data_IF_504461780750
#
_entry.id   IF_504461780750
#
_cell.length_a   1.000
_cell.length_b   1.000
_cell.length_c   1.000
_cell.angle_alpha   90.00
_cell.angle_beta   90.00
_cell.angle_gamma   90.00
#
_symmetry.space_group_name_H-M   'P 1'
#
loop_
_entity.id
_entity.type
_entity.pdbx_description
1 polymer ?
#
# COMPACT_ATOMS: atom_id res chain seq x y z
N UNK A 1 -2.15 23.42 -43.13
CA UNK A 1 -1.65 23.66 -41.81
C UNK A 1 -2.95 22.51 -41.04
N UNK A 2 -2.45 21.24 -40.64
CA UNK A 2 -3.17 20.45 -40.00
C UNK A 2 -2.78 21.04 -38.79
N UNK A 3 -4.00 21.29 -38.01
CA UNK A 3 -3.98 21.58 -36.40
C UNK A 3 -3.93 19.82 -35.56
N UNK A 4 -3.11 19.66 -35.29
CA UNK A 4 -3.21 18.61 -33.81
C UNK A 4 -3.83 18.79 -33.29
N UNK A 5 -4.45 17.95 -33.02
CA UNK A 5 -5.60 17.64 -31.82
C UNK A 5 -4.74 17.15 -30.52
N UNK A 6 -4.15 18.05 -29.80
CA UNK A 6 -3.55 17.85 -27.97
C UNK A 6 -4.61 17.29 -27.60
N UNK A 7 -4.58 15.76 -27.07
CA UNK A 7 -4.60 15.37 -25.41
C UNK A 7 -6.22 15.33 -25.26
N UNK A 8 -7.15 14.72 -25.37
CA UNK A 8 -8.45 14.78 -24.11
C UNK A 8 -8.38 13.94 -23.30
N UNK A 9 -7.29 14.63 -21.90
CA UNK A 9 -7.11 13.46 -20.79
C UNK A 9 -8.54 13.45 -20.51
N UNK A 10 -8.79 12.02 -20.48
CA UNK A 10 -10.39 11.56 -19.75
C UNK A 10 -9.89 11.56 -18.35
N UNK A 11 -10.84 12.21 -17.47
CA UNK A 11 -11.55 12.69 -16.14
C UNK A 11 -11.38 11.62 -15.40
N UNK A 12 -10.27 10.62 -15.42
CA UNK A 12 -10.22 9.45 -14.48
C UNK A 12 -9.28 10.32 -13.17
N UNK A 13 -9.85 10.20 -12.15
CA UNK A 13 -9.76 11.06 -11.15
C UNK A 13 -8.89 9.93 -10.50
N UNK A 14 -7.64 9.88 -9.52
CA UNK A 14 -6.79 9.33 -8.62
C UNK A 14 -7.58 8.70 -7.61
N UNK A 15 -8.45 9.00 -7.35
CA UNK A 15 -9.29 8.07 -6.28
C UNK A 15 -9.75 7.37 -6.84
N UNK A 16 -10.15 7.23 -8.36
CA UNK A 16 -11.11 6.09 -9.05
C UNK A 16 -9.84 4.90 -9.25
N UNK A 17 -8.74 5.52 -9.27
CA UNK A 17 -7.39 4.86 -9.69
C UNK A 17 -7.67 3.68 -8.44
N UNK A 18 -6.88 4.52 -7.13
CA UNK A 18 -6.16 4.09 -6.02
C UNK A 18 -7.84 2.86 -5.58
N UNK A 19 -8.89 3.20 -5.81
CA UNK A 19 -10.16 2.18 -5.47
C UNK A 19 -10.13 0.91 -6.50
N UNK A 20 -9.77 1.15 -7.65
CA UNK A 20 -9.52 -0.35 -8.38
C UNK A 20 -8.47 -0.69 -8.00
N UNK A 21 -7.40 -0.52 -7.90
CA UNK A 21 -6.32 -0.98 -7.02
C UNK A 21 -6.25 -2.05 -5.79
N UNK A 22 -6.67 -0.66 -4.74
CA UNK A 22 -7.00 -1.83 -3.30
C UNK A 22 -8.21 -1.71 -2.73
N UNK A 23 -9.20 -1.36 -3.39
CA UNK A 23 -10.72 -1.41 -2.53
C UNK A 23 -11.27 -0.14 -2.09
N UNK A 24 -11.51 -0.01 -0.77
CA UNK A 24 -12.06 1.23 -0.19
C UNK A 24 -12.53 0.60 1.55
N UNK A 25 -12.57 1.39 2.37
CA UNK A 25 -12.20 1.10 3.22
C UNK A 25 -13.53 2.88 4.20
N UNK A 26 -14.55 1.92 4.74
CA UNK A 26 -15.58 2.08 5.10
C UNK A 26 -14.70 3.52 6.16
N UNK A 27 -15.33 4.98 6.18
CA UNK A 27 -15.16 6.19 7.10
C UNK A 27 -15.61 5.73 8.56
N UNK A 28 -16.95 5.01 8.61
CA UNK A 28 -17.39 4.76 9.80
C UNK A 28 -17.05 3.97 10.46
N UNK A 29 -16.52 2.99 9.77
CA UNK A 29 -15.43 2.03 10.64
C UNK A 29 -13.83 2.59 11.15
N UNK A 30 -13.36 3.54 10.60
CA UNK A 30 -12.31 4.23 10.85
C UNK A 30 -12.59 5.24 12.45
N UNK A 31 -13.87 5.41 12.50
CA UNK A 31 -14.25 5.87 13.45
C UNK A 31 -14.71 5.23 14.58
N UNK A 32 -15.01 4.24 14.49
CA UNK A 32 -14.97 3.02 16.04
C UNK A 32 -14.02 2.56 15.99
N UNK A 33 -13.21 2.02 14.44
CA UNK A 33 -11.47 1.49 15.03
C UNK A 33 -10.80 2.54 15.99
N UNK A 34 -10.63 3.66 15.51
CA UNK A 34 -10.35 4.61 16.54
C UNK A 34 -10.53 4.34 17.72
N UNK A 35 -12.16 5.12 18.41
CA UNK A 35 -12.53 4.77 19.57
C UNK A 35 -12.40 3.47 20.58
N UNK A 36 -11.89 2.42 19.73
CA UNK A 36 -11.57 1.19 20.49
C UNK A 36 -9.81 0.93 20.58
N UNK A 37 -9.37 2.28 19.73
CA UNK A 37 -7.48 2.10 20.44
C UNK A 37 -7.06 2.63 21.25
N UNK A 38 -6.21 2.22 21.86
CA UNK A 38 -5.30 2.84 23.43
C UNK A 38 -4.74 3.75 22.92
N UNK A 39 -5.53 5.00 22.27
CA UNK A 39 -5.19 6.47 22.39
C UNK A 39 -5.26 7.56 23.32
N UNK A 40 -4.21 8.32 23.73
CA UNK A 40 -4.29 9.32 24.16
C UNK A 40 -5.18 10.12 24.39
N UNK A 41 -5.79 11.04 25.26
CA UNK A 41 -6.95 11.98 25.25
C UNK A 41 -6.26 13.03 24.28
N UNK A 42 -5.09 13.19 23.68
CA UNK A 42 -4.85 14.64 23.16
C UNK A 42 -4.56 14.38 21.25
N UNK A 43 -4.57 12.63 21.42
CA UNK A 43 -4.31 11.92 20.13
C UNK A 43 -5.72 12.23 19.63
N UNK A 44 -6.97 11.35 20.86
CA UNK A 44 -8.30 11.18 20.39
C UNK A 44 -8.37 12.90 19.99
N UNK A 45 -8.41 14.39 20.88
CA UNK A 45 -8.65 15.18 20.15
C UNK A 45 -7.99 15.80 18.75
N UNK A 46 -6.96 15.74 18.40
CA UNK A 46 -6.01 15.65 17.30
C UNK A 46 -6.98 15.36 15.92
N UNK A 47 -7.48 13.86 15.98
CA UNK A 47 -8.05 13.20 15.46
C UNK A 47 -9.49 13.50 15.22
N UNK A 48 -10.33 14.27 16.38
CA UNK A 48 -11.77 14.71 16.19
C UNK A 48 -11.32 16.10 15.13
N UNK A 49 -10.26 16.75 15.98
CA UNK A 49 -10.05 17.99 15.09
C UNK A 49 -9.80 18.34 13.71
N UNK A 50 -9.25 17.15 13.63
CA UNK A 50 -8.04 17.66 11.99
C UNK A 50 -7.87 15.93 10.99
N UNK A 51 -8.13 14.67 11.85
CA UNK A 51 -8.12 13.43 11.01
C UNK A 51 -6.92 12.99 11.14
N UNK A 52 -5.91 13.63 12.17
CA UNK A 52 -4.61 13.19 12.26
C UNK A 52 -4.30 11.98 13.37
N UNK A 53 -3.34 11.42 12.71
CA UNK A 53 -2.86 10.17 13.67
C UNK A 53 -1.53 9.99 13.17
N UNK A 54 -0.26 10.21 14.25
CA UNK A 54 0.95 9.67 13.95
C UNK A 54 1.42 8.27 13.19
N UNK A 55 2.37 8.84 12.71
CA UNK A 55 2.86 7.52 11.45
C UNK A 55 2.11 5.85 12.16
N UNK A 56 3.09 5.75 13.01
CA UNK A 56 2.78 4.07 13.94
C UNK A 56 1.15 3.90 14.34
N UNK A 57 0.61 4.96 15.15
CA UNK A 57 -0.69 5.06 15.14
C UNK A 57 -2.05 4.53 13.72
N UNK A 58 -1.82 5.51 12.52
CA UNK A 58 -2.01 5.35 11.13
C UNK A 58 -1.88 3.54 10.92
N UNK A 59 -0.51 3.39 10.72
CA UNK A 59 -1.17 1.97 10.63
C UNK A 59 -1.64 1.08 10.98
N UNK A 60 -1.34 0.94 12.55
CA UNK A 60 -2.01 0.34 14.07
C UNK A 60 -3.51 0.37 13.35
N UNK A 61 -4.11 1.77 12.88
CA UNK A 61 -5.84 1.88 12.22
C UNK A 61 -5.82 1.26 11.25
N UNK A 62 -5.08 1.21 10.24
CA UNK A 62 -5.20 0.48 8.87
C UNK A 62 -5.24 -0.62 9.29
N UNK A 63 -4.57 -1.38 9.84
CA UNK A 63 -4.30 -3.00 10.24
C UNK A 63 -5.78 -3.45 10.84
N UNK A 64 -6.08 -2.36 11.89
CA UNK A 64 -7.19 -2.39 12.61
C UNK A 64 -8.57 -2.77 11.98
N UNK A 65 -8.85 -2.00 10.81
CA UNK A 65 -10.24 -1.37 10.13
C UNK A 65 -10.16 -2.67 9.28
N UNK A 66 -9.40 -3.08 8.50
CA UNK A 66 -9.84 -4.37 8.14
C UNK A 66 -10.03 -5.91 8.81
N UNK A 67 -9.31 -6.19 9.71
CA UNK A 67 -9.95 -6.85 10.78
C UNK A 67 -11.03 -6.87 10.81
N UNK A 68 -11.78 -6.08 11.50
CA UNK A 68 -13.34 -5.58 11.59
C UNK A 68 -14.28 -5.70 10.75
N UNK A 69 -13.73 -5.31 9.27
CA UNK A 69 -14.87 -5.12 7.97
C UNK A 69 -15.86 -6.26 7.73
N UNK A 70 -14.52 -8.10 8.83
CA UNK A 70 -15.47 -9.17 8.41
C UNK A 70 -14.42 -9.45 6.97
N UNK A 71 -13.48 -8.39 6.69
CA UNK A 71 -12.49 -8.10 5.19
C UNK A 71 -11.86 -9.66 5.37
N UNK A 72 -12.04 -9.62 3.87
CA UNK A 72 -10.61 -10.80 3.50
C UNK A 72 -9.15 -10.55 4.58
N UNK A 73 -8.78 -11.74 5.21
CA UNK A 73 -7.64 -11.59 5.52
C UNK A 73 -6.91 -10.65 4.70
N UNK A 74 -6.21 -10.16 5.75
CA UNK A 74 -4.99 -9.24 4.82
C UNK A 74 -3.50 -10.12 4.09
N UNK A 75 -4.04 -12.13 4.61
CA UNK A 75 -3.02 -13.01 3.52
C UNK A 75 -3.83 -13.33 2.44
N UNK A 76 -5.37 -12.51 1.93
CA UNK A 76 -5.76 -13.05 0.71
C UNK A 76 -7.00 -12.00 0.64
N UNK A 77 -6.51 -10.55 0.36
CA UNK A 77 -7.45 -9.15 -0.51
C UNK A 77 -7.74 -9.78 -1.41
N UNK A 78 -9.42 -8.64 -0.87
CA UNK A 78 -10.30 -9.25 -2.22
C UNK A 78 -10.65 -8.90 -3.49
N UNK A 79 -9.56 -7.45 -3.17
CA UNK A 79 -9.71 -6.91 -4.44
C UNK A 79 -8.49 -7.92 -5.42
N UNK A 80 -8.85 -7.69 -6.53
CA UNK A 80 -8.48 -8.52 -7.44
C UNK A 80 -6.55 -8.55 -7.84
N UNK A 81 -6.75 -6.89 -8.20
CA UNK A 81 -5.97 -6.41 -8.39
C UNK A 81 -4.26 -6.66 -7.15
N UNK A 82 -4.52 -6.29 -6.29
CA UNK A 82 -4.30 -6.48 -4.28
C UNK A 82 -4.04 -8.10 -4.47
N UNK A 83 -4.79 -8.65 -4.91
CA UNK A 83 -4.78 -10.09 -4.66
C UNK A 83 -3.70 -10.90 -5.88
N UNK A 84 -3.78 -10.45 -7.25
CA UNK A 84 -2.64 -11.15 -8.24
C UNK A 84 -1.32 -10.63 -7.86
N UNK A 85 -1.09 -9.06 -6.78
CA UNK A 85 -0.02 -8.80 -6.67
C UNK A 85 0.72 -9.26 -5.57
N UNK A 86 -0.45 -9.62 -4.52
CA UNK A 86 -0.06 -10.15 -3.88
C UNK A 86 0.44 -11.53 -3.76
N UNK A 87 -0.12 -12.38 -4.71
CA UNK A 87 0.55 -13.66 -5.49
C UNK A 87 1.91 -13.83 -6.16
N UNK A 88 1.97 -13.12 -6.83
CA UNK A 88 3.23 -12.56 -7.55
C UNK A 88 4.16 -11.73 -6.69
N UNK A 89 4.07 -11.25 -5.47
CA UNK A 89 5.05 -11.28 -4.57
C UNK A 89 5.45 -12.02 -3.63
N UNK A 90 4.73 -13.12 -3.26
CA UNK A 90 4.70 -14.28 -2.43
C UNK A 90 5.83 -15.01 -3.60
N UNK A 91 5.36 -15.63 -4.50
CA UNK A 91 6.10 -16.58 -5.56
C UNK A 91 7.56 -15.33 -5.66
N UNK A 92 7.61 -14.12 -5.79
CA UNK A 92 8.74 -13.67 -5.85
C UNK A 92 9.97 -13.50 -4.65
N UNK A 93 9.09 -13.93 -3.73
CA UNK A 93 9.99 -13.47 -2.20
C UNK A 93 10.21 -15.23 -1.71
N UNK A 94 9.92 -16.21 -2.76
CA UNK A 94 9.71 -17.38 -2.37
C UNK A 94 9.36 -17.68 -0.74
N UNK A 95 7.93 -17.47 -0.79
CA UNK A 95 7.41 -17.73 0.63
C UNK A 95 6.44 -19.00 0.40
N UNK A 96 7.13 -19.92 1.98
CA UNK A 96 6.42 -21.20 1.60
C UNK A 96 5.32 -20.84 2.32
N UNK A 97 4.55 -20.02 2.87
CA UNK A 97 3.69 -19.87 3.88
C UNK A 97 2.86 -18.01 3.47
N UNK A 98 1.37 -18.24 2.68
CA UNK A 98 0.94 -17.05 2.24
C UNK A 98 1.03 -16.20 3.86
N UNK A 99 1.26 -16.54 4.71
CA UNK A 99 0.40 -15.59 5.89
C UNK A 99 1.51 -14.87 6.36
N UNK A 100 2.58 -14.73 5.91
CA UNK A 100 4.09 -14.54 6.08
C UNK A 100 3.74 -13.04 4.97
N UNK A 101 2.81 -12.85 4.29
CA UNK A 101 2.82 -11.51 3.40
C UNK A 101 1.37 -11.11 3.47
N UNK A 102 1.19 -10.44 4.06
CA UNK A 102 0.09 -9.45 4.30
C UNK A 102 0.16 -8.13 3.62
N UNK A 103 -1.04 -8.19 3.69
CA UNK A 103 -1.73 -7.01 2.27
C UNK A 103 -2.25 -5.91 3.54
N UNK A 104 -2.23 -4.53 3.41
CA UNK A 104 -3.16 -3.73 3.92
C UNK A 104 -3.57 -2.56 3.06
N UNK A 105 -4.93 -1.98 2.85
CA UNK A 105 -5.12 -1.03 2.04
C UNK A 105 -5.24 0.32 3.17
N UNK A 106 -4.65 1.39 2.83
CA UNK A 106 -4.73 2.59 3.41
C UNK A 106 -6.03 3.68 3.20
N UNK A 107 -6.69 3.42 2.01
CA UNK A 107 -7.39 4.52 1.87
C UNK A 107 -8.59 5.07 2.44
N UNK A 108 -8.52 6.12 2.52
CA UNK A 108 -9.16 6.89 3.68
C UNK A 108 -8.92 7.06 4.80
N UNK A 109 -8.13 6.10 5.47
CA UNK A 109 -7.56 6.40 6.90
C UNK A 109 -6.15 7.53 6.81
N UNK A 110 -6.30 8.33 7.90
CA UNK A 110 -4.72 9.34 8.47
C UNK A 110 -3.85 8.85 7.71
N UNK A 111 -3.15 7.14 7.40
CA UNK A 111 -2.15 6.91 6.94
C UNK A 111 -1.92 7.12 5.08
N UNK A 112 -3.35 7.16 4.69
CA UNK A 112 -3.50 7.87 3.16
C UNK A 112 -3.51 9.84 3.44
N UNK A 113 -4.43 9.57 4.47
CA UNK A 113 -4.79 11.55 4.15
C UNK A 113 -3.73 12.49 4.22
N UNK A 114 -2.72 11.74 5.48
CA UNK A 114 -1.78 12.63 6.16
C UNK A 114 -0.57 12.20 6.06
N UNK A 115 -0.35 11.22 5.29
CA UNK A 115 1.00 10.60 5.34
C UNK A 115 1.00 9.83 4.00
N UNK A 116 0.23 10.07 3.23
CA UNK A 116 0.05 10.28 1.46
C UNK A 116 0.96 8.71 1.29
N UNK A 117 0.23 7.47 2.02
CA UNK A 117 0.35 6.20 1.73
C UNK A 117 -0.99 5.05 1.71
N UNK A 118 -1.18 4.75 0.33
CA UNK A 118 -2.23 4.14 -0.50
C UNK A 118 -2.52 3.04 0.29
N UNK A 119 -1.39 1.90 0.46
CA UNK A 119 -0.94 0.57 0.85
C UNK A 119 0.24 0.24 1.62
N UNK A 120 -0.02 -1.22 1.97
CA UNK A 120 1.30 -1.25 2.31
C UNK A 120 1.62 -2.89 2.88
N UNK A 121 2.39 -3.56 2.39
CA UNK A 121 2.56 -4.91 2.99
C UNK A 121 3.93 -4.90 4.20
N UNK A 122 2.91 -6.02 5.24
CA UNK A 122 3.68 -6.50 6.30
C UNK A 122 4.46 -7.83 5.84
N UNK A 123 5.55 -8.29 5.29
CA UNK A 123 6.09 -9.10 5.55
C UNK A 123 6.95 -9.65 6.46
N UNK A 124 6.98 -10.55 6.91
CA UNK A 124 7.14 -11.10 8.29
C UNK A 124 8.52 -12.23 7.58
N UNK A 125 10.03 -12.70 8.64
CA UNK A 125 10.74 -13.29 7.47
C UNK A 125 11.40 -13.75 9.79
N UNK A 126 12.29 -14.62 8.67
CA UNK A 126 13.17 -14.94 9.88
C UNK A 126 14.78 -14.45 9.50
N UNK A 127 15.21 -14.20 10.88
CA UNK A 127 16.87 -13.66 10.52
C UNK A 127 17.40 -15.12 11.52
N UNK A 128 18.41 -16.08 11.45
CA UNK A 128 19.29 -16.67 12.33
C UNK A 128 20.23 -15.82 12.64
N UNK A 129 20.50 -15.09 13.79
CA UNK A 129 21.72 -14.68 14.73
C UNK A 129 21.64 -15.49 16.27
N UNK A 130 23.31 -15.74 16.24
CA UNK A 130 23.82 -16.64 17.47
C UNK A 130 22.91 -17.95 17.47
N UNK A 131 22.88 -18.94 16.36
CA UNK A 131 22.23 -19.89 16.48
C UNK A 131 20.89 -19.66 16.99
N UNK A 132 20.12 -18.90 17.01
CA UNK A 132 18.50 -18.28 17.55
C UNK A 132 17.61 -17.80 16.22
N UNK A 133 16.92 -18.55 16.08
CA UNK A 133 15.63 -18.08 15.02
C UNK A 133 15.14 -17.08 15.60
N UNK A 134 14.90 -15.37 14.98
CA UNK A 134 14.13 -14.59 15.17
C UNK A 134 13.14 -13.77 14.57
N UNK A 135 11.95 -14.27 14.81
CA UNK A 135 11.03 -13.45 13.83
C UNK A 135 11.16 -12.17 13.66
N UNK A 136 10.89 -11.77 12.43
CA UNK A 136 10.42 -9.93 12.11
C UNK A 136 9.41 -9.53 11.39
N UNK A 137 9.07 -8.46 10.96
CA UNK A 137 8.50 -8.08 10.02
C UNK A 137 9.35 -6.65 9.81
N UNK A 138 8.90 -6.34 8.21
CA UNK A 138 9.34 -5.59 7.47
C UNK A 138 8.21 -4.86 6.59
N UNK A 139 7.29 -3.42 6.96
CA UNK A 139 6.69 -2.66 6.39
C UNK A 139 6.99 -1.96 5.17
N UNK A 140 6.51 -2.29 4.16
CA UNK A 140 7.02 -1.82 2.23
C UNK A 140 5.55 -0.95 1.91
N UNK A 141 5.75 0.03 2.19
CA UNK A 141 4.48 0.81 1.93
C UNK A 141 4.30 1.68 0.24
N UNK A 142 3.39 1.79 -0.12
CA UNK A 142 3.32 1.86 -1.40
C UNK A 142 2.21 3.06 -1.53
N UNK A 143 2.30 4.41 -3.01
CA UNK A 143 1.81 5.08 -3.32
C UNK A 143 1.46 5.08 -4.60
N UNK A 144 0.15 5.20 -5.21
CA UNK A 144 0.07 5.27 -6.51
C UNK A 144 -0.07 6.32 -7.01
N UNK A 145 0.06 6.76 -8.26
CA UNK A 145 -0.04 8.01 -9.12
C UNK A 145 -0.17 7.98 -10.70
N UNK A 146 -0.88 8.74 -10.71
CA UNK A 146 -0.75 9.11 -12.75
C UNK A 146 -0.22 10.62 -13.11
N UNK A 147 0.66 10.85 -12.20
CA UNK A 147 1.47 12.24 -12.20
C UNK A 147 2.77 11.56 -12.99
N UNK A 148 2.96 11.87 -14.04
CA UNK A 148 4.52 12.05 -14.61
C UNK A 148 5.65 12.65 -13.99
N UNK A 149 5.69 13.58 -13.23
CA UNK A 149 6.99 13.61 -12.11
C UNK A 149 6.31 13.53 -10.86
N UNK A 150 7.56 13.12 -9.89
CA UNK A 150 7.12 12.85 -8.85
C UNK A 150 7.49 13.70 -7.83
N UNK A 151 6.44 13.73 -6.42
CA UNK A 151 6.27 14.68 -5.39
C UNK A 151 7.61 14.63 -4.39
N UNK A 152 8.25 15.89 -4.01
CA UNK A 152 9.45 15.99 -3.11
C UNK A 152 8.64 15.37 -1.96
N UNK A 153 7.72 15.28 -1.45
CA UNK A 153 7.17 15.11 -0.20
C UNK A 153 6.11 13.03 -0.52
N UNK A 154 6.48 12.78 -1.55
CA UNK A 154 5.89 11.16 -1.46
C UNK A 154 7.16 10.95 -0.26
N UNK A 155 6.29 9.93 0.73
CA UNK A 155 6.61 9.12 1.77
C UNK A 155 6.82 7.99 1.65
N UNK A 156 6.07 7.18 0.76
CA UNK A 156 5.87 5.53 0.55
C UNK A 156 7.64 4.67 0.14
N UNK A 157 8.06 3.63 0.55
CA UNK A 157 9.05 3.10 -0.08
C UNK A 157 8.82 2.89 -1.02
N UNK A 158 7.80 2.41 -2.28
CA UNK A 158 7.36 2.24 -3.64
C UNK A 158 6.66 3.35 -4.13
N UNK A 159 6.66 4.02 -5.02
CA UNK A 159 5.76 4.54 -6.07
C UNK A 159 5.52 4.39 -7.15
N UNK A 160 4.38 4.17 -7.49
CA UNK A 160 3.80 3.22 -8.95
C UNK A 160 3.11 4.13 -9.93
N UNK A 161 4.26 4.33 -10.66
CA UNK A 161 3.23 5.21 -11.97
C UNK A 161 2.45 4.61 -12.80
N UNK A 162 1.19 4.93 -12.78
CA UNK A 162 0.52 4.23 -14.13
C UNK A 162 0.27 5.49 -14.66
N UNK A 163 0.77 4.64 -15.99
CA UNK A 163 0.41 5.67 -17.04
C UNK A 163 -0.49 4.92 -17.89
N UNK A 164 -1.62 5.23 -17.63
CA UNK A 164 -2.78 4.38 -18.35
C UNK A 164 -4.07 4.57 -17.47
N UNK A 165 -4.02 4.68 -16.43
CA UNK A 165 -5.32 3.83 -15.39
C UNK A 165 -4.90 2.88 -14.93
N UNK A 166 -5.76 2.19 -14.31
CA UNK A 166 -5.38 0.98 -13.46
C UNK A 166 -5.05 -0.53 -14.81
N UNK A 167 -3.85 -1.44 -14.45
CA UNK A 167 -3.93 -2.50 -15.53
C UNK A 167 -5.14 -3.16 -15.17
N UNK A 168 -5.88 -3.05 -16.31
CA UNK A 168 -6.55 -4.78 -16.91
C UNK A 168 -6.10 -5.86 -16.53
N UNK A 169 -6.83 -6.78 -16.09
CA UNK A 169 -7.01 -8.64 -16.20
C UNK A 169 -6.53 -8.59 -17.41
N UNK A 170 -7.47 -7.99 -18.49
CA UNK A 170 -7.75 -8.55 -20.21
C UNK A 170 -6.48 -7.84 -20.86
N UNK A 171 -5.50 -6.97 -20.04
CA UNK A 171 -4.76 -6.60 -21.28
C UNK A 171 -3.08 -7.57 -21.26
N UNK A 172 -3.24 -7.76 -22.17
CA UNK A 172 -1.66 -8.73 -22.96
C UNK A 172 -0.15 -8.49 -21.56
N UNK A 173 -0.04 -7.18 -21.19
CA UNK A 173 1.02 -7.01 -20.27
C UNK A 173 0.72 -6.78 -18.70
N UNK A 174 -0.71 -7.19 -18.40
CA UNK A 174 -0.74 -6.72 -17.28
C UNK A 174 0.22 -7.64 -16.17
N UNK A 175 0.09 -9.18 -16.70
CA UNK A 175 1.28 -9.76 -15.76
C UNK A 175 2.54 -8.98 -15.41
N UNK A 176 3.33 -8.72 -16.47
CA UNK A 176 4.36 -7.70 -16.53
C UNK A 176 4.46 -6.78 -15.79
N UNK A 177 3.19 -6.21 -15.90
CA UNK A 177 2.70 -5.11 -14.62
C UNK A 177 3.26 -5.35 -13.44
N UNK A 178 2.10 -6.29 -13.43
CA UNK A 178 2.34 -7.14 -12.23
C UNK A 178 3.89 -7.35 -11.54
N UNK A 179 4.32 -8.01 -12.32
CA UNK A 179 5.81 -8.38 -12.03
C UNK A 179 6.86 -7.51 -11.37
N UNK A 180 7.09 -6.14 -12.64
CA UNK A 180 7.54 -4.70 -12.41
C UNK A 180 6.95 -4.24 -11.11
N UNK A 181 5.95 -4.43 -10.51
CA UNK A 181 5.81 -3.27 -9.04
C UNK A 181 6.81 -4.48 -7.90
N UNK A 182 5.94 -6.05 -8.22
CA UNK A 182 6.39 -6.75 -6.94
C UNK A 182 7.67 -6.78 -7.41
N UNK A 183 8.51 -6.71 -7.94
CA UNK A 183 9.87 -6.68 -8.25
C UNK A 183 10.61 -4.82 -7.38
N UNK A 184 9.90 -4.42 -7.36
CA UNK A 184 10.34 -3.19 -6.96
C UNK A 184 9.79 -3.32 -5.27
N UNK A 185 9.00 -3.76 -4.42
CA UNK A 185 8.15 -4.25 -3.44
C UNK A 185 9.44 -5.09 -2.73
N UNK A 186 10.24 -6.14 -3.75
CA UNK A 186 10.95 -6.97 -3.19
C UNK A 186 12.08 -6.29 -2.89
N UNK A 187 12.39 -5.04 -3.89
CA UNK A 187 13.34 -4.50 -3.73
C UNK A 187 13.73 -3.57 -2.41
N UNK A 188 12.76 -2.96 -2.48
CA UNK A 188 12.13 -2.32 -1.32
C UNK A 188 12.46 -3.05 0.38
N UNK A 189 11.52 -4.03 0.40
CA UNK A 189 11.98 -4.97 1.46
C UNK A 189 13.27 -5.65 1.89
N UNK A 190 14.30 -5.83 0.00
CA UNK A 190 15.32 -6.58 0.74
C UNK A 190 16.28 -5.07 1.17
N UNK A 191 16.10 -3.75 0.93
CA UNK A 191 16.85 -2.87 1.29
C UNK A 191 16.49 -2.49 3.13
N UNK A 192 15.12 -2.50 3.75
CA UNK A 192 14.81 -2.27 5.05
C UNK A 192 14.92 -3.66 5.73
N UNK A 193 14.80 -5.06 5.37
CA UNK A 193 15.44 -6.03 6.03
C UNK A 193 17.08 -5.71 6.26
N UNK A 194 17.97 -5.12 5.46
CA UNK A 194 19.34 -4.54 5.78
C UNK A 194 19.19 -3.49 6.34
N UNK A 195 18.31 -3.25 6.86
CA UNK A 195 18.68 -1.98 7.97
C UNK A 195 18.26 -0.48 7.13
N UNK A 196 17.98 -0.41 6.18
CA UNK A 196 17.55 0.99 5.13
C UNK A 196 16.13 1.11 5.17
N UNK A 197 15.57 1.48 6.64
CA UNK A 197 14.37 1.95 6.76
C UNK A 197 13.65 2.61 5.49
N UNK A 198 14.22 3.84 5.09
CA UNK A 198 14.01 4.67 4.59
C UNK A 198 13.93 4.61 2.81
N UNK A 199 14.70 3.31 2.21
CA UNK A 199 15.18 3.34 0.98
C UNK A 199 13.63 3.11 0.52
N UNK A 200 13.45 4.25 -0.79
CA UNK A 200 12.65 4.82 -1.45
C UNK A 200 12.84 4.10 -3.24
N UNK A 201 12.08 3.53 -4.04
CA UNK A 201 12.11 3.48 -5.38
C UNK A 201 11.11 3.58 -5.79
N UNK A 202 10.97 3.88 -7.12
CA UNK A 202 9.92 4.18 -8.32
C UNK A 202 9.40 3.01 -9.11
N UNK A 203 8.36 2.68 -9.71
CA UNK A 203 8.36 1.71 -10.63
C UNK A 203 7.10 2.34 -12.04
N UNK A 204 7.20 2.81 -12.72
CA UNK A 204 6.53 2.63 -14.00
C UNK A 204 5.64 1.78 -14.72
N UNK A 205 4.47 1.52 -14.88
CA UNK A 205 3.12 0.37 -15.47
C UNK A 205 2.68 1.36 -16.04
#
# INVERSE_FOLDING_TARGET
MAKSFEGGGSGYTGGVLEWELFGDVNKMKVEEAVEEMNLTIKEKEEFKNNGYLTYDRSIELAKKIQKQEGGSSPSDPKNKFANDLHATLAEKLDLEDMEDLNFYSALKTPLDIKHGIDSFFEINYEVEKDDKKEEKSALVTLDVTMRGELSKNQKANVIIRMQGGAPDPDEADYEQKLEQIAEAIKKAFENIKNGNKFFKTDVTV
#
